data_IF_369852157044
#
_entry.id   IF_369852157044
#
_cell.length_a   1.000
_cell.length_b   1.000
_cell.length_c   1.000
_cell.angle_alpha   90.00
_cell.angle_beta   90.00
_cell.angle_gamma   90.00
#
_symmetry.space_group_name_H-M   'P 1'
#
loop_
_entity.id
_entity.type
_entity.pdbx_description
1 polymer ?
#
# COMPACT_ATOMS: atom_id res chain seq x y z
N UNK A 1 -34.20 9.32 13.17
CA UNK A 1 -32.71 9.04 13.20
C UNK A 1 -32.21 10.06 12.38
N UNK A 2 -31.84 11.51 13.27
CA UNK A 2 -31.14 12.13 12.28
C UNK A 2 -29.71 11.57 11.80
N UNK A 3 -29.18 11.23 10.45
CA UNK A 3 -27.16 11.01 11.09
C UNK A 3 -26.76 12.75 11.10
N UNK A 4 -25.80 12.42 12.03
CA UNK A 4 -25.09 13.27 12.26
C UNK A 4 -23.91 13.96 11.36
N UNK A 5 -23.56 15.35 11.12
CA UNK A 5 -23.00 15.16 10.21
C UNK A 5 -21.77 14.46 10.04
N UNK A 6 -21.55 14.07 9.32
CA UNK A 6 -20.08 13.32 8.97
C UNK A 6 -18.71 13.91 8.75
N UNK A 7 -17.79 14.49 9.80
CA UNK A 7 -16.76 14.41 10.25
C UNK A 7 -16.04 13.91 9.21
N UNK A 8 -15.86 14.64 7.97
CA UNK A 8 -14.77 14.57 6.92
C UNK A 8 -13.54 15.83 7.09
N UNK A 9 -13.82 16.74 8.29
CA UNK A 9 -12.29 17.35 8.11
C UNK A 9 -11.46 17.71 9.59
N UNK A 10 -11.07 16.05 9.30
CA UNK A 10 -9.68 16.08 10.29
C UNK A 10 -8.80 14.74 10.12
N UNK A 11 -9.21 14.42 8.87
CA UNK A 11 -8.15 13.79 7.62
C UNK A 11 -6.43 14.22 7.59
N UNK A 12 -6.35 15.54 7.49
CA UNK A 12 -5.11 16.33 7.56
C UNK A 12 -4.04 16.03 8.99
N UNK A 13 -3.63 14.64 8.69
CA UNK A 13 -2.89 14.53 9.87
C UNK A 13 -1.42 14.71 9.26
N UNK A 14 -0.09 14.50 9.29
CA UNK A 14 1.18 14.46 9.08
C UNK A 14 1.39 13.69 7.69
N UNK A 15 1.25 14.37 6.72
CA UNK A 15 2.00 13.19 5.42
C UNK A 15 3.20 13.77 5.55
N UNK A 16 4.00 12.68 6.28
CA UNK A 16 5.35 12.21 5.92
C UNK A 16 5.51 12.06 4.28
N UNK A 17 6.14 13.05 3.77
CA UNK A 17 6.19 12.77 1.99
C UNK A 17 7.72 11.91 2.58
N UNK A 18 7.54 10.28 2.30
CA UNK A 18 9.09 9.96 2.18
C UNK A 18 9.44 9.62 0.58
N UNK A 19 9.91 10.59 -0.02
CA UNK A 19 10.64 10.42 -0.78
C UNK A 19 11.56 9.74 -1.09
N UNK A 20 12.07 8.77 -1.37
CA UNK A 20 13.19 8.18 -1.82
C UNK A 20 13.81 8.08 -2.99
N UNK A 21 14.48 9.10 -2.35
CA UNK A 21 15.35 9.12 -4.11
C UNK A 21 17.16 8.23 -3.95
N UNK A 22 16.39 6.72 -4.93
CA UNK A 22 17.40 5.77 -4.94
C UNK A 22 18.43 6.61 -6.52
N UNK A 23 19.34 7.65 -5.93
CA UNK A 23 20.56 7.28 -6.30
C UNK A 23 21.79 6.42 -6.08
N UNK A 24 22.06 5.27 -6.82
CA UNK A 24 22.30 4.28 -6.19
C UNK A 24 23.96 4.54 -6.10
N UNK A 25 24.46 5.62 -5.05
CA UNK A 25 25.89 5.64 -4.71
C UNK A 25 26.39 4.45 -4.26
N UNK A 26 27.22 3.26 -4.71
CA UNK A 26 27.28 2.30 -3.98
C UNK A 26 28.62 2.33 -2.85
N UNK A 27 29.23 3.18 -2.77
CA UNK A 27 30.17 3.56 -2.00
C UNK A 27 30.47 3.40 -0.12
N UNK A 28 29.40 2.70 0.32
CA UNK A 28 29.88 2.20 1.55
C UNK A 28 29.39 1.29 2.46
N UNK A 29 29.90 0.05 1.55
CA UNK A 29 29.42 -1.24 2.60
C UNK A 29 30.78 -1.45 4.05
N UNK A 30 30.76 -0.69 4.74
CA UNK A 30 32.02 -0.76 6.13
C UNK A 30 31.02 -2.28 7.00
N UNK A 31 31.83 -2.77 7.28
CA UNK A 31 31.99 -4.25 7.77
C UNK A 31 30.71 -4.06 8.95
N UNK A 32 29.84 -5.10 8.11
CA UNK A 32 28.45 -5.47 9.26
C UNK A 32 28.84 -6.54 10.15
N UNK A 33 29.34 -6.40 11.49
CA UNK A 33 29.45 -7.42 12.23
C UNK A 33 28.32 -7.68 12.92
N UNK A 34 28.11 -9.05 12.21
CA UNK A 34 27.01 -10.13 13.06
C UNK A 34 27.10 -10.56 14.03
N UNK A 35 25.60 -9.43 14.64
CA UNK A 35 25.30 -9.73 16.14
C UNK A 35 23.92 -11.07 16.00
N UNK A 36 24.38 -11.61 17.09
CA UNK A 36 23.93 -13.46 17.05
C UNK A 36 22.51 -13.56 16.62
N UNK A 37 21.98 -13.73 15.34
CA UNK A 37 20.60 -14.73 15.49
C UNK A 37 21.47 -15.70 14.71
N UNK A 38 20.74 -17.09 15.20
CA UNK A 38 20.67 -18.56 14.66
C UNK A 38 21.39 -18.33 13.34
N UNK A 39 22.49 -19.27 12.68
CA UNK A 39 22.72 -19.09 11.59
C UNK A 39 21.56 -19.83 10.20
N UNK A 40 20.61 -20.38 11.01
CA UNK A 40 19.53 -20.67 10.26
C UNK A 40 18.30 -19.66 10.14
N UNK A 41 17.66 -18.87 11.08
CA UNK A 41 17.14 -17.47 10.59
C UNK A 41 18.16 -16.68 9.81
N UNK A 42 19.01 -16.68 9.69
CA UNK A 42 20.13 -15.59 8.72
C UNK A 42 19.51 -16.30 7.21
N UNK A 43 19.85 -17.58 7.12
CA UNK A 43 19.28 -18.36 6.02
C UNK A 43 18.19 -18.02 5.06
N UNK A 44 17.47 -17.99 6.41
CA UNK A 44 15.63 -17.91 5.49
C UNK A 44 15.10 -16.40 5.62
N UNK A 45 15.83 -15.64 6.39
CA UNK A 45 15.14 -13.86 6.33
C UNK A 45 15.98 -13.38 4.98
N UNK A 46 14.63 -12.28 4.62
CA UNK A 46 14.96 -11.40 3.71
C UNK A 46 16.20 -10.71 3.75
N UNK A 47 17.58 -10.42 3.14
CA UNK A 47 18.30 -9.42 3.61
C UNK A 47 18.54 -8.31 4.31
N UNK A 48 17.43 -7.82 4.18
CA UNK A 48 17.25 -6.37 4.25
C UNK A 48 16.37 -6.36 5.89
N UNK A 49 15.98 -7.05 6.18
CA UNK A 49 15.14 -7.36 7.63
C UNK A 49 16.19 -7.44 8.68
N UNK A 50 17.19 -7.97 8.95
CA UNK A 50 18.02 -7.75 9.86
C UNK A 50 19.14 -6.34 9.89
N UNK A 51 18.97 -5.87 9.05
CA UNK A 51 19.48 -4.41 8.93
C UNK A 51 18.30 -3.73 9.14
N UNK A 52 17.04 -3.03 8.50
CA UNK A 52 16.20 -2.74 8.82
C UNK A 52 15.39 -2.86 10.40
N UNK A 53 15.84 -3.93 11.19
CA UNK A 53 15.76 -3.93 12.46
C UNK A 53 16.81 -3.37 13.45
N UNK A 54 17.56 -3.62 12.84
CA UNK A 54 18.90 -3.17 13.76
C UNK A 54 18.99 -1.53 13.43
N UNK A 55 18.58 -1.30 12.44
CA UNK A 55 18.13 0.72 12.34
C UNK A 55 17.23 0.88 13.27
N UNK A 56 16.68 0.48 12.92
CA UNK A 56 15.07 1.19 13.96
C UNK A 56 15.56 0.78 15.32
N UNK A 57 15.75 0.33 15.55
CA UNK A 57 16.35 -0.02 17.15
C UNK A 57 17.11 0.99 17.25
N UNK A 58 18.69 1.03 16.43
CA UNK A 58 19.41 2.37 16.81
C UNK A 58 18.78 3.77 16.70
N UNK A 59 17.72 4.06 15.84
CA UNK A 59 16.64 5.25 16.13
C UNK A 59 15.58 5.17 17.04
N UNK A 60 15.69 4.46 17.95
CA UNK A 60 14.79 4.26 19.08
C UNK A 60 13.24 3.85 18.83
N UNK A 61 12.89 3.09 17.52
CA UNK A 61 11.87 2.59 17.31
C UNK A 61 11.99 1.39 17.77
N UNK A 62 11.04 1.11 18.70
CA UNK A 62 10.79 -0.35 19.52
C UNK A 62 9.39 -0.76 18.12
N UNK A 63 10.04 -2.52 17.46
CA UNK A 63 8.46 -2.72 17.64
C UNK A 63 7.55 -3.34 18.61
N UNK A 64 6.48 -2.71 18.59
CA UNK A 64 5.18 -2.57 19.69
C UNK A 64 5.00 -3.88 20.19
N UNK A 65 4.66 -4.01 21.28
CA UNK A 65 4.08 -5.39 21.25
C UNK A 65 2.72 -4.94 21.23
N UNK A 66 1.87 -6.17 20.26
CA UNK A 66 0.68 -5.81 20.03
C UNK A 66 -0.19 -6.98 20.72
N UNK A 67 -1.29 -6.63 21.30
CA UNK A 67 -2.05 -7.37 21.49
C UNK A 67 -3.59 -8.08 20.37
N UNK A 68 -3.44 -7.53 19.26
CA UNK A 68 -3.91 -7.91 18.13
C UNK A 68 -3.64 -7.76 16.84
N UNK A 69 -3.30 -8.96 15.66
CA UNK A 69 -2.69 -8.28 14.82
C UNK A 69 -2.94 -7.40 14.15
N UNK A 70 -2.13 -6.97 13.03
CA UNK A 70 -2.71 -5.73 12.51
C UNK A 70 -3.73 -5.54 11.56
N UNK A 71 -4.88 -5.15 11.51
CA UNK A 71 -5.71 -5.41 10.96
C UNK A 71 -5.41 -4.87 9.29
N UNK A 72 -4.59 -5.20 8.19
CA UNK A 72 -4.47 -4.41 7.39
C UNK A 72 -5.40 -4.64 5.70
N UNK A 73 -5.52 -3.39 4.81
CA UNK A 73 -6.31 -3.53 3.60
C UNK A 73 -5.58 -3.24 2.73
N UNK A 74 -5.21 -4.57 1.50
CA UNK A 74 -3.84 -3.62 0.27
C UNK A 74 -4.93 -3.56 -0.83
N UNK A 75 -4.57 -2.78 -1.48
CA UNK A 75 -4.84 -2.18 -2.83
C UNK A 75 -4.04 -2.26 -3.80
N UNK A 76 -4.25 -2.83 -5.30
CA UNK A 76 -3.49 -2.97 -6.29
C UNK A 76 -2.33 -4.03 -5.67
N UNK A 77 -2.51 -4.96 -4.87
CA UNK A 77 -1.01 -5.52 -4.06
C UNK A 77 -0.16 -5.82 -4.75
N UNK A 78 0.09 -6.62 -6.10
CA UNK A 78 0.69 -7.44 -6.50
C UNK A 78 1.27 -8.16 -6.31
N UNK A 79 2.45 -8.40 -5.67
CA UNK A 79 2.98 -9.77 -5.07
C UNK A 79 2.68 -10.12 -3.03
N UNK A 80 2.09 -8.75 -3.09
CA UNK A 80 1.84 -8.67 -1.74
C UNK A 80 3.01 -8.62 -0.66
N UNK A 81 3.64 -7.75 -1.14
CA UNK A 81 5.08 -7.04 -0.87
C UNK A 81 4.99 -6.77 0.73
N UNK A 82 3.60 -5.88 1.11
CA UNK A 82 3.32 -5.33 2.06
C UNK A 82 3.35 -6.60 3.62
N UNK A 83 2.51 -7.59 2.63
CA UNK A 83 2.37 -8.62 3.99
C UNK A 83 3.54 -9.51 3.94
N UNK A 84 4.86 -9.52 3.31
CA UNK A 84 5.53 -10.54 3.23
C UNK A 84 6.96 -9.55 4.01
N UNK A 85 6.98 -8.18 4.16
CA UNK A 85 7.62 -7.29 4.36
C UNK A 85 7.50 -7.85 6.14
N UNK A 86 6.09 -7.07 6.46
CA UNK A 86 5.23 -7.81 7.89
C UNK A 86 5.45 -8.97 8.20
N UNK A 87 5.72 -10.18 8.05
CA UNK A 87 6.55 -11.13 8.23
C UNK A 87 7.51 -11.32 8.73
N UNK A 88 8.28 -10.83 7.68
CA UNK A 88 9.50 -10.72 7.84
C UNK A 88 10.69 -9.81 9.40
N UNK A 89 9.54 -8.92 9.23
CA UNK A 89 9.37 -7.92 10.46
C UNK A 89 9.39 -8.71 11.99
N UNK A 90 8.13 -9.65 11.88
CA UNK A 90 7.70 -10.51 12.88
C UNK A 90 6.49 -9.28 13.38
N UNK A 91 5.93 -8.76 12.62
CA UNK A 91 4.69 -8.06 13.19
C UNK A 91 3.50 -8.70 12.53
N UNK A 92 2.36 -9.00 13.50
CA UNK A 92 1.10 -10.45 13.63
C UNK A 92 0.31 -9.39 12.31
N UNK A 93 -0.22 -10.16 11.44
CA UNK A 93 -1.30 -8.69 10.92
C UNK A 93 -2.25 -10.23 10.56
N UNK A 94 -3.27 -9.43 9.73
CA UNK A 94 -4.69 -10.27 9.39
C UNK A 94 -4.59 -8.89 7.70
N UNK A 95 -4.43 -9.96 7.15
CA UNK A 95 -5.06 -8.93 5.80
C UNK A 95 -6.48 -9.17 5.60
N UNK A 96 -7.36 -8.24 5.66
CA UNK A 96 -8.64 -8.46 5.74
C UNK A 96 -9.12 -8.28 4.46
N UNK A 97 -8.39 -7.54 3.41
CA UNK A 97 -8.90 -7.48 2.09
C UNK A 97 -7.95 -7.37 0.95
N UNK A 98 -7.45 -7.80 -0.31
CA UNK A 98 -6.67 -7.29 -1.37
C UNK A 98 -7.20 -7.39 -2.34
N UNK A 99 -6.86 -6.66 -3.17
CA UNK A 99 -7.10 -6.63 -4.90
C UNK A 99 -6.15 -7.10 -5.37
N UNK A 100 -5.99 -7.90 -6.77
CA UNK A 100 -5.40 -8.04 -7.70
C UNK A 100 -5.62 -8.67 -8.78
N UNK A 101 -5.50 -7.93 -9.90
CA UNK A 101 -6.24 -8.26 -11.17
C UNK A 101 -4.88 -9.37 -12.12
N UNK A 102 -4.31 -9.64 -11.68
CA UNK A 102 -2.72 -10.31 -11.95
C UNK A 102 -2.79 -11.58 -11.56
N UNK A 103 -3.32 -13.13 -12.04
CA UNK A 103 -3.29 -14.29 -11.82
C UNK A 103 -2.12 -14.68 -11.12
N UNK A 104 -1.33 -14.67 -11.78
CA UNK A 104 0.12 -15.04 -11.11
C UNK A 104 0.67 -14.44 -9.78
N UNK A 105 0.25 -13.22 -9.81
CA UNK A 105 0.63 -12.66 -8.28
C UNK A 105 -0.34 -13.02 -7.29
N UNK A 106 -1.79 -13.48 -7.66
CA UNK A 106 -3.17 -14.28 -6.88
C UNK A 106 -2.03 -15.24 -6.09
N UNK A 107 -1.42 -16.19 -6.91
CA UNK A 107 -0.87 -17.32 -6.44
C UNK A 107 0.14 -17.45 -5.78
N UNK A 108 0.80 -16.59 -6.27
CA UNK A 108 2.08 -16.20 -5.53
C UNK A 108 1.99 -15.52 -3.95
N UNK A 109 0.69 -15.10 -4.08
CA UNK A 109 0.34 -14.33 -2.28
C UNK A 109 -0.20 -15.39 -1.88
N UNK A 110 -1.12 -16.48 -2.41
CA UNK A 110 -1.73 -17.53 -1.98
C UNK A 110 -0.40 -18.08 -1.48
N UNK A 111 0.46 -18.68 -2.20
CA UNK A 111 1.25 -20.03 -1.97
C UNK A 111 1.87 -19.20 -0.11
N UNK A 112 2.30 -18.08 -0.42
CA UNK A 112 3.18 -17.25 0.10
C UNK A 112 2.47 -16.62 1.82
N UNK A 113 1.10 -16.63 2.09
CA UNK A 113 0.17 -16.04 2.96
C UNK A 113 -1.18 -16.58 2.96
N UNK A 114 -1.30 -17.92 3.06
CA UNK A 114 -2.25 -18.50 2.79
C UNK A 114 -3.79 -18.55 3.69
N UNK A 115 -3.09 -18.32 5.17
CA UNK A 115 -3.87 -17.98 5.86
C UNK A 115 -3.79 -16.07 6.94
N UNK A 116 -3.34 -15.68 6.08
CA UNK A 116 -3.16 -14.46 6.48
C UNK A 116 -4.48 -13.28 5.69
N UNK A 117 -4.92 -14.20 4.22
CA UNK A 117 -5.50 -12.99 3.29
C UNK A 117 -7.42 -13.08 3.34
N UNK A 118 -7.73 -12.83 4.04
CA UNK A 118 -9.40 -13.13 4.19
C UNK A 118 -9.97 -13.06 3.06
N UNK A 119 -9.99 -11.50 2.08
CA UNK A 119 -11.06 -11.42 1.01
C UNK A 119 -9.88 -11.20 -0.11
N UNK A 120 -10.19 -11.85 -1.15
CA UNK A 120 -9.33 -11.65 -2.55
C UNK A 120 -9.98 -11.59 -3.48
N UNK A 121 -9.95 -10.25 -4.24
CA UNK A 121 -10.84 -9.51 -4.86
C UNK A 121 -10.41 -9.83 -6.61
N UNK A 122 -10.60 -9.75 -7.48
CA UNK A 122 -9.52 -9.54 -8.85
C UNK A 122 -9.64 -7.95 -9.22
N UNK A 123 -10.36 -7.02 -8.76
CA UNK A 123 -10.52 -5.84 -9.05
C UNK A 123 -10.40 -5.00 -7.40
N UNK A 124 -10.19 -3.77 -8.20
CA UNK A 124 -10.15 -2.45 -6.90
C UNK A 124 -11.82 -2.37 -6.18
N UNK A 125 -12.41 -2.32 -7.71
CA UNK A 125 -13.86 -1.65 -7.62
C UNK A 125 -14.25 -2.91 -7.54
N UNK A 126 -14.47 -4.04 -7.01
CA UNK A 126 -15.19 -5.34 -6.60
C UNK A 126 -14.90 -5.00 -5.17
N UNK A 127 -13.61 -5.29 -4.49
CA UNK A 127 -13.22 -4.52 -3.04
C UNK A 127 -13.86 -3.64 -2.70
N UNK A 128 -13.61 -2.78 -3.03
CA UNK A 128 -14.81 -1.50 -2.58
C UNK A 128 -16.36 -1.97 -2.61
N UNK A 129 -16.87 -2.23 -3.69
CA UNK A 129 -18.13 -2.69 -3.99
C UNK A 129 -18.59 -3.70 -2.60
N UNK A 130 -17.87 -4.67 -2.57
CA UNK A 130 -17.86 -6.09 -1.51
C UNK A 130 -18.67 -6.97 -2.05
N UNK A 131 -18.08 -7.15 -3.41
CA UNK A 131 -18.15 -8.22 -4.52
C UNK A 131 -18.02 -9.55 -3.92
N UNK A 132 -18.71 -10.42 -4.08
CA UNK A 132 -18.07 -11.92 -4.05
C UNK A 132 -16.84 -12.18 -4.31
N UNK A 133 -15.62 -12.44 -3.34
CA UNK A 133 -14.27 -12.57 -3.19
C UNK A 133 -13.63 -14.29 -4.10
N UNK A 134 -12.46 -14.10 -4.45
CA UNK A 134 -12.24 -15.66 -4.97
C UNK A 134 -12.22 -16.34 -3.74
N UNK A 135 -12.04 -16.26 -2.14
CA UNK A 135 -11.71 -17.14 -1.40
C UNK A 135 -13.08 -17.99 -0.93
N UNK A 136 -14.33 -16.44 -1.07
CA UNK A 136 -15.37 -16.99 -0.61
C UNK A 136 -16.50 -17.23 -2.04
N UNK A 137 -16.12 -17.71 -3.38
CA UNK A 137 -16.98 -17.80 -3.99
C UNK A 137 -18.75 -18.20 -4.05
N UNK A 138 -19.34 -18.40 -2.94
CA UNK A 138 -20.39 -19.00 -2.48
C UNK A 138 -21.00 -17.67 -1.65
N UNK A 139 -20.49 -16.66 -1.53
CA UNK A 139 -21.03 -15.35 -0.74
C UNK A 139 -21.27 -14.58 -1.60
N UNK A 140 -22.66 -14.18 -1.44
CA UNK A 140 -23.03 -12.91 -2.16
C UNK A 140 -22.48 -11.73 -2.37
N UNK A 141 -21.82 -11.11 -1.14
CA UNK A 141 -21.04 -10.20 -0.78
C UNK A 141 -20.06 -10.40 0.40
N UNK A 142 -18.65 -9.89 0.01
CA UNK A 142 -17.46 -9.82 1.29
C UNK A 142 -17.21 -8.59 1.42
N UNK A 143 -17.91 -8.04 2.23
CA UNK A 143 -18.34 -6.65 3.34
C UNK A 143 -16.94 -6.72 3.74
N UNK A 144 -16.12 -5.32 3.68
CA UNK A 144 -14.95 -5.26 4.50
C UNK A 144 -15.42 -4.49 5.93
N UNK A 145 -14.94 -4.97 7.14
CA UNK A 145 -15.05 -4.62 8.42
C UNK A 145 -14.73 -3.45 8.48
N UNK A 146 -15.48 -2.59 9.62
CA UNK A 146 -15.14 -1.78 10.05
C UNK A 146 -13.49 -1.45 10.80
N UNK A 147 -12.98 -0.64 11.07
CA UNK A 147 -11.76 -0.63 12.00
C UNK A 147 -10.21 -1.24 11.11
N UNK A 148 -9.91 -0.73 9.88
CA UNK A 148 -8.86 -1.26 9.55
C UNK A 148 -7.94 -0.17 10.27
N UNK A 149 -6.47 -0.82 10.52
CA UNK A 149 -4.95 -0.32 11.44
C UNK A 149 -4.33 0.21 10.23
N UNK A 150 -4.43 -0.67 8.94
CA UNK A 150 -3.20 0.28 7.70
C UNK A 150 -4.21 -0.42 6.82
N UNK A 151 -4.04 0.86 5.68
CA UNK A 151 -4.23 0.61 3.99
C UNK A 151 -2.99 1.03 3.63
N UNK A 152 -2.69 0.08 2.55
CA UNK A 152 -1.62 -0.36 1.85
C UNK A 152 -2.04 -0.43 0.57
N UNK A 153 -1.48 0.89 -0.63
CA UNK A 153 -1.63 1.04 -1.98
C UNK A 153 -0.80 1.31 -2.82
N UNK A 154 -0.85 0.74 -4.00
CA UNK A 154 0.34 0.75 -4.91
C UNK A 154 -0.81 1.03 -6.50
N UNK A 155 -1.44 2.14 -6.05
CA UNK A 155 -2.15 2.00 -7.76
C UNK A 155 -1.20 2.30 -9.15
N UNK A 156 -1.75 1.76 -10.42
CA UNK A 156 -1.37 1.56 -11.70
C UNK A 156 -0.41 3.05 -11.50
N UNK A 157 1.04 3.10 -11.70
CA UNK A 157 1.95 4.40 -12.21
C UNK A 157 1.76 4.93 -13.66
N UNK A 158 1.14 4.30 -14.44
CA UNK A 158 1.62 4.58 -16.00
C UNK A 158 0.71 6.30 -16.35
N UNK A 159 -0.50 6.52 -15.89
CA UNK A 159 -0.99 7.68 -15.93
C UNK A 159 0.15 8.67 -15.48
N UNK A 160 0.97 8.39 -14.05
CA UNK A 160 1.30 9.63 -13.69
C UNK A 160 2.98 9.57 -14.07
N UNK A 161 3.34 8.33 -14.55
CA UNK A 161 5.01 8.23 -14.66
C UNK A 161 5.16 9.29 -15.88
N UNK A 162 6.88 9.78 -15.56
CA UNK A 162 7.50 11.19 -16.52
C UNK A 162 8.24 10.03 -18.11
N UNK A 163 7.95 8.77 -17.50
CA UNK A 163 8.61 8.07 -18.88
C UNK A 163 7.19 8.00 -19.86
N UNK A 164 6.17 8.34 -19.39
CA UNK A 164 5.28 8.06 -20.53
C UNK A 164 5.48 9.52 -21.69
N UNK A 165 5.47 9.07 -22.89
CA UNK A 165 5.30 10.28 -23.84
C UNK A 165 4.50 11.02 -23.98
N UNK A 166 3.01 10.87 -23.61
CA UNK A 166 2.20 11.93 -23.47
C UNK A 166 2.11 12.35 -21.93
N UNK A 167 2.79 12.24 -20.73
CA UNK A 167 2.33 12.54 -19.21
C UNK A 167 1.97 13.64 -19.41
N UNK A 168 2.47 15.01 -20.00
CA UNK A 168 2.45 15.99 -19.83
C UNK A 168 1.70 17.17 -21.08
N UNK A 169 1.08 16.43 -21.65
CA UNK A 169 0.07 16.80 -22.37
C UNK A 169 -1.19 17.10 -21.38
N UNK A 170 -2.15 18.52 -22.06
CA UNK A 170 -3.15 18.77 -21.32
C UNK A 170 -4.28 17.15 -21.44
N UNK A 171 -4.95 17.18 -20.42
CA UNK A 171 -5.61 16.13 -20.20
C UNK A 171 -5.47 14.97 -19.93
N UNK A 172 -3.85 14.47 -20.36
CA UNK A 172 -3.45 13.56 -20.99
C UNK A 172 -3.38 12.59 -19.79
N UNK A 173 -3.18 13.34 -18.19
CA UNK A 173 -3.22 12.89 -16.95
C UNK A 173 -5.34 12.16 -16.59
N UNK A 174 -5.79 13.04 -16.74
CA UNK A 174 -7.08 12.39 -16.39
C UNK A 174 -8.25 12.06 -17.07
N UNK A 175 -7.55 11.87 -18.43
CA UNK A 175 -8.33 10.89 -19.76
C UNK A 175 -7.53 9.58 -19.45
N UNK A 176 -6.68 9.07 -18.90
CA UNK A 176 -5.70 8.15 -18.80
C UNK A 176 -7.21 7.12 -17.98
N UNK A 177 -7.07 5.62 -18.66
CA UNK A 177 -8.22 4.79 -18.09
C UNK A 177 -7.77 4.32 -16.73
N UNK A 178 -6.64 4.31 -16.41
CA UNK A 178 -6.52 4.16 -14.76
C UNK A 178 -6.29 5.08 -14.01
N UNK A 179 -5.91 6.53 -14.93
CA UNK A 179 -6.19 7.21 -13.29
C UNK A 179 -7.81 7.52 -12.42
N UNK A 180 -8.58 6.64 -12.91
CA UNK A 180 -9.76 6.27 -12.16
C UNK A 180 -9.18 5.51 -10.85
N UNK A 181 -8.25 4.29 -11.03
CA UNK A 181 -8.24 3.46 -9.74
C UNK A 181 -7.34 4.30 -8.46
N UNK A 182 -7.00 5.35 -9.04
CA UNK A 182 -6.13 6.15 -7.88
C UNK A 182 -7.44 7.49 -7.00
N UNK A 183 -7.88 8.21 -7.81
CA UNK A 183 -8.98 9.49 -7.83
C UNK A 183 -10.09 8.80 -7.05
N UNK A 184 -10.78 7.59 -7.96
CA UNK A 184 -11.98 6.86 -7.23
C UNK A 184 -12.36 6.05 -6.95
N UNK A 185 -11.38 4.76 -7.31
CA UNK A 185 -11.52 3.66 -6.70
C UNK A 185 -10.36 3.80 -4.81
N UNK A 186 -9.30 4.12 -5.09
CA UNK A 186 -9.18 4.33 -4.05
C UNK A 186 -9.22 5.45 -3.02
N UNK A 187 -9.76 6.52 -3.05
CA UNK A 187 -10.44 7.49 -2.71
C UNK A 187 -11.53 6.46 -1.72
N UNK A 188 -12.38 6.04 -2.86
CA UNK A 188 -13.63 5.13 -2.00
C UNK A 188 -13.21 4.40 -0.98
N UNK A 189 -11.98 3.09 -1.37
CA UNK A 189 -11.31 2.50 -0.59
C UNK A 189 -11.54 3.03 0.82
N UNK A 190 -10.54 4.02 0.93
CA UNK A 190 -10.20 5.06 2.08
C UNK A 190 -11.65 5.44 2.76
N UNK A 191 -12.47 6.11 2.29
CA UNK A 191 -13.80 6.18 2.90
C UNK A 191 -14.38 5.33 3.58
N UNK A 192 -14.48 4.20 2.68
CA UNK A 192 -15.28 3.14 3.42
C UNK A 192 -14.69 2.50 4.22
N UNK A 193 -13.40 2.23 4.22
CA UNK A 193 -12.06 1.81 5.09
C UNK A 193 -12.20 2.19 6.76
N UNK A 194 -11.84 4.03 6.29
CA UNK A 194 -11.64 4.69 6.98
C UNK A 194 -10.22 4.21 8.12
N UNK A 195 -8.75 4.26 7.18
CA UNK A 195 -8.04 3.12 8.25
C UNK A 195 -7.26 4.10 9.05
N UNK A 196 -6.95 3.93 10.12
CA UNK A 196 -5.64 4.82 11.11
C UNK A 196 -4.49 5.11 10.66
N UNK A 197 -4.10 4.48 9.57
CA UNK A 197 -3.21 4.64 8.62
C UNK A 197 -3.05 4.62 7.08
N UNK A 198 -2.30 4.81 6.42
CA UNK A 198 -2.05 4.94 4.95
C UNK A 198 -0.88 5.05 4.30
N UNK A 199 -0.50 4.26 3.85
CA UNK A 199 1.20 3.85 2.83
C UNK A 199 0.39 4.00 1.39
N UNK A 200 0.66 4.72 0.78
CA UNK A 200 0.60 4.68 -0.57
C UNK A 200 2.05 5.12 -1.28
N UNK A 201 2.40 4.18 -2.41
CA UNK A 201 3.31 4.25 -3.77
C UNK A 201 2.65 4.77 -4.50
N UNK A 202 3.84 5.66 -5.29
CA UNK A 202 3.66 6.22 -6.74
C UNK A 202 4.50 6.61 -7.36
N UNK A 203 4.67 6.36 -8.50
CA UNK A 203 6.05 7.21 -8.98
C UNK A 203 6.42 7.96 -9.00
N UNK A 204 7.77 9.26 -9.07
CA UNK A 204 8.09 9.96 -9.18
C UNK A 204 7.31 11.21 -9.35
N UNK A 205 6.39 11.05 -11.10
CA UNK A 205 5.92 11.59 -11.74
C UNK A 205 4.14 12.49 -10.96
N UNK A 206 4.02 11.60 -10.35
CA UNK A 206 3.20 12.07 -9.56
C UNK A 206 3.04 12.88 -8.52
N UNK A 207 4.42 13.85 -8.23
CA UNK A 207 4.69 14.85 -7.71
C UNK A 207 5.05 15.85 -8.83
N UNK A 208 4.71 15.75 -9.97
CA UNK A 208 5.13 16.89 -10.93
C UNK A 208 3.90 16.98 -11.57
N UNK A 209 3.86 18.40 -12.02
CA UNK A 209 3.03 19.40 -12.80
C UNK A 209 1.50 17.98 -13.49
N UNK A 210 0.44 18.14 -13.63
CA UNK A 210 0.04 17.69 -14.60
C UNK A 210 -0.22 17.79 -15.99
N UNK A 211 0.19 19.14 -16.73
CA UNK A 211 0.94 19.41 -17.22
C UNK A 211 2.05 20.41 -18.09
N UNK A 212 2.55 20.64 -18.90
CA UNK A 212 3.18 21.79 -18.88
C UNK A 212 3.09 22.83 -18.31
N UNK A 213 3.72 23.81 -18.15
CA UNK A 213 3.21 25.12 -17.47
C UNK A 213 2.16 25.25 -16.60
N UNK A 214 1.52 23.89 -16.13
CA UNK A 214 0.59 24.08 -15.07
C UNK A 214 1.95 24.26 -13.32
N UNK A 215 1.26 24.32 -12.42
CA UNK A 215 2.00 24.53 -11.14
C UNK A 215 0.70 23.31 -10.29
N UNK A 216 -0.07 22.69 -10.64
CA UNK A 216 -0.56 21.71 -9.83
C UNK A 216 -0.13 19.86 -9.77
N UNK A 217 0.19 19.11 -9.21
CA UNK A 217 0.30 17.95 -9.45
C UNK A 217 -0.56 16.75 -8.92
N UNK A 218 -0.65 15.77 -9.88
CA UNK A 218 -1.84 15.02 -9.16
C UNK A 218 -1.81 14.66 -7.70
N UNK A 219 -0.41 14.91 -7.14
CA UNK A 219 -0.29 14.88 -5.26
C UNK A 219 -1.33 15.38 -4.94
N UNK A 220 -1.30 17.06 -5.55
CA UNK A 220 -2.27 18.16 -5.18
C UNK A 220 -3.67 17.97 -5.17
N UNK A 221 -4.01 17.51 -6.11
CA UNK A 221 -5.30 16.97 -6.48
C UNK A 221 -5.96 15.84 -5.21
N UNK A 222 -5.04 14.85 -5.12
CA UNK A 222 -5.61 13.77 -4.02
C UNK A 222 -5.11 14.14 -2.79
N UNK A 223 -4.89 14.85 -2.34
CA UNK A 223 -4.65 15.77 -0.74
C UNK A 223 -5.68 16.71 -0.66
N UNK A 224 -6.28 17.44 -1.72
CA UNK A 224 -7.36 18.22 -1.60
C UNK A 224 -8.59 17.21 -1.21
N UNK A 225 -9.36 16.13 -1.52
CA UNK A 225 -10.22 15.64 -1.92
C UNK A 225 -10.59 14.23 -1.20
#
# INVERSE_FOLDING_TARGET
MTAGPCRMDTWVREIELIASSQSSDDKSQAEHQSLSDSEDQVAHSAFWAPLLKRDSLANGYAVPERSTPVKLVSACAGCCAEAAAMKELGIPFQCLSMSEPVEAFRTFARANMPDAVVHLHETLREQVEGAPCLNHPQKRRCDLQTQVDLLVAGTPCNPFSGQRHKRFKPGSVANHALTSHTYKELLALVRKTQPTNIIMEQSEGFGKPVASGEAESPLDQFLVR
#
